data_IF_345869817938
#
_entry.id   IF_345869817938
#
_cell.length_a   1.000
_cell.length_b   1.000
_cell.length_c   1.000
_cell.angle_alpha   90.00
_cell.angle_beta   90.00
_cell.angle_gamma   90.00
#
_symmetry.space_group_name_H-M   'P 1'
#
loop_
_entity.id
_entity.type
_entity.pdbx_description
1 polymer ?
#
# COMPACT_ATOMS: atom_id res chain seq x y z
N UNK A 1 -9.85 2.58 -20.77
CA UNK A 1 -9.79 3.45 -19.19
C UNK A 1 -9.35 4.94 -19.09
N UNK A 2 -10.34 5.68 -18.65
CA UNK A 2 -9.27 7.10 -18.70
C UNK A 2 -8.92 7.49 -17.66
N UNK A 3 -7.92 8.17 -18.02
CA UNK A 3 -6.44 8.87 -17.30
C UNK A 3 -7.34 9.06 -15.79
N UNK A 4 -7.68 9.84 -15.75
CA UNK A 4 -8.65 10.60 -14.37
C UNK A 4 -9.69 9.07 -13.24
N UNK A 5 -9.31 8.19 -14.32
CA UNK A 5 -9.83 6.72 -13.36
C UNK A 5 -8.58 6.12 -13.05
N UNK A 6 -7.57 6.12 -13.09
CA UNK A 6 -6.08 5.98 -12.66
C UNK A 6 -5.21 6.36 -11.70
N UNK A 7 -5.69 8.22 -12.07
CA UNK A 7 -5.07 8.68 -10.98
C UNK A 7 -5.77 8.79 -9.93
N UNK A 8 -7.14 8.79 -9.45
CA UNK A 8 -8.12 8.69 -8.41
C UNK A 8 -7.58 7.33 -7.72
N UNK A 9 -7.55 6.10 -8.07
CA UNK A 9 -7.07 4.79 -8.12
C UNK A 9 -5.56 4.38 -7.24
N UNK A 10 -4.97 5.56 -7.71
CA UNK A 10 -3.33 5.74 -7.06
C UNK A 10 -3.75 6.63 -6.05
N UNK A 11 -4.41 7.50 -5.77
CA UNK A 11 -4.48 8.08 -4.36
C UNK A 11 -5.63 7.50 -3.66
N UNK A 12 -6.11 6.51 -4.47
CA UNK A 12 -7.26 6.14 -3.06
C UNK A 12 -6.32 4.71 -2.57
N UNK A 13 -5.52 3.93 -3.32
CA UNK A 13 -4.70 2.73 -2.94
C UNK A 13 -3.43 3.76 -2.00
N UNK A 14 -3.02 4.83 -2.04
CA UNK A 14 -2.03 5.63 -1.11
C UNK A 14 -3.05 5.88 0.40
N UNK A 15 -3.86 6.50 0.32
CA UNK A 15 -5.09 6.56 1.21
C UNK A 15 -5.28 5.39 2.09
N UNK A 16 -5.66 4.57 1.52
CA UNK A 16 -5.78 3.24 2.11
C UNK A 16 -4.50 2.61 3.00
N UNK A 17 -3.30 2.85 2.15
CA UNK A 17 -2.00 2.39 2.83
C UNK A 17 -2.15 3.46 3.85
N UNK A 18 -2.04 4.73 4.08
CA UNK A 18 -2.02 5.73 4.97
C UNK A 18 -2.61 5.42 6.84
N UNK A 19 -3.96 4.93 5.78
CA UNK A 19 -5.61 4.42 7.33
C UNK A 19 -4.38 3.09 7.51
N UNK A 20 -4.35 2.47 7.10
CA UNK A 20 -3.74 1.10 7.30
C UNK A 20 -3.05 1.42 8.80
N UNK A 21 -1.14 1.97 7.83
CA UNK A 21 -0.60 2.19 8.29
C UNK A 21 -0.75 3.55 9.77
N UNK A 22 -1.81 3.82 10.15
CA UNK A 22 -2.41 4.75 11.02
C UNK A 22 -3.43 3.90 11.98
N UNK A 23 -4.00 3.07 11.92
CA UNK A 23 -4.44 2.06 12.67
C UNK A 23 -3.73 1.09 12.88
N UNK A 24 -2.86 1.73 13.56
CA UNK A 24 -1.87 0.31 13.99
C UNK A 24 -2.13 0.37 16.04
N UNK A 25 -2.44 -0.33 16.33
CA UNK A 25 -3.13 -0.22 17.76
C UNK A 25 -1.67 -0.52 18.39
N UNK A 26 -0.37 -0.79 17.96
CA UNK A 26 0.70 -1.18 18.61
C UNK A 26 1.71 -0.01 18.45
N UNK A 27 1.53 0.60 17.52
CA UNK A 27 2.04 2.06 17.21
C UNK A 27 3.62 1.80 16.07
N UNK A 28 3.87 0.78 15.59
CA UNK A 28 4.94 0.11 15.09
C UNK A 28 4.82 1.17 13.99
N UNK A 29 6.56 1.10 13.77
CA UNK A 29 7.08 2.03 12.61
C UNK A 29 6.72 1.20 11.21
N UNK A 30 6.71 -0.19 11.22
CA UNK A 30 6.89 -1.06 9.86
C UNK A 30 5.12 -1.92 10.20
N UNK A 31 4.61 -2.11 8.94
CA UNK A 31 3.83 -3.05 9.12
C UNK A 31 4.12 -4.10 7.60
N UNK A 32 3.72 -5.23 7.88
CA UNK A 32 3.82 -6.07 6.87
C UNK A 32 2.13 -5.77 6.00
N UNK A 33 2.13 -5.90 4.81
CA UNK A 33 0.75 -5.98 4.26
C UNK A 33 0.90 -6.77 2.83
N UNK A 34 -0.48 -7.41 2.58
CA UNK A 34 -1.21 -7.76 1.08
C UNK A 34 -2.08 -7.02 0.80
N UNK A 35 -2.30 -7.48 -0.62
CA UNK A 35 -2.90 -6.08 -1.04
C UNK A 35 -4.24 -6.41 -0.79
N UNK A 36 -4.51 -7.51 -0.40
CA UNK A 36 -6.18 -7.42 0.27
C UNK A 36 -6.32 -7.31 1.40
N UNK A 37 -5.23 -6.64 1.89
CA UNK A 37 -5.65 -5.75 3.57
C UNK A 37 -5.40 -4.52 3.30
N UNK A 38 -5.82 -3.97 1.88
CA UNK A 38 -6.09 -2.41 1.76
C UNK A 38 -7.33 -2.09 0.82
N UNK A 39 -8.21 -3.45 0.76
CA UNK A 39 -9.92 -3.48 -0.04
C UNK A 39 -10.72 -2.85 1.03
N UNK A 40 -11.86 -1.90 0.12
CA UNK A 40 -12.61 -1.66 0.61
C UNK A 40 -13.92 -2.27 0.75
N UNK A 41 -15.04 -2.42 1.59
CA UNK A 41 -16.14 -3.16 1.69
C UNK A 41 -16.88 -2.74 0.35
N UNK A 42 -16.71 -1.34 -0.11
CA UNK A 42 -17.57 -0.96 -1.03
C UNK A 42 -17.43 -1.16 -2.38
N UNK A 43 -16.15 -1.96 -2.77
CA UNK A 43 -15.79 -2.77 -3.38
C UNK A 43 -15.12 -2.01 -4.43
N UNK A 44 -14.63 -0.44 -4.51
CA UNK A 44 -13.91 0.23 -5.43
C UNK A 44 -12.66 0.05 -5.13
N UNK A 45 -11.83 -0.38 -4.19
CA UNK A 45 -10.43 -0.91 -4.22
C UNK A 45 -10.61 -2.64 -3.89
N UNK A 46 -10.27 -3.04 -5.11
CA UNK A 46 -10.19 -4.59 -5.13
C UNK A 46 -8.72 -4.91 -4.83
N UNK A 47 -8.23 -6.07 -4.44
CA UNK A 47 -7.05 -6.49 -4.38
C UNK A 47 -6.52 -6.44 -5.71
N UNK A 48 -6.88 -6.71 -6.83
CA UNK A 48 -6.01 -6.46 -8.47
C UNK A 48 -5.46 -4.79 -8.35
N UNK A 49 -6.42 -3.87 -8.25
CA UNK A 49 -5.98 -2.61 -8.11
C UNK A 49 -4.86 -2.41 -7.64
N UNK A 50 -4.91 -2.93 -6.16
CA UNK A 50 -3.85 -2.17 -4.99
C UNK A 50 -2.70 -3.32 -5.67
N UNK A 51 -2.52 -4.65 -5.89
CA UNK A 51 -1.41 -5.40 -5.95
C UNK A 51 -1.02 -5.02 -7.66
N UNK A 52 -1.69 -3.96 -8.36
CA UNK A 52 -1.15 -2.93 -9.69
C UNK A 52 -0.56 -2.18 -9.43
N UNK A 53 -0.91 -1.32 -8.33
CA UNK A 53 -0.33 0.18 -7.65
C UNK A 53 1.01 -0.08 -6.75
N UNK A 54 0.78 -0.93 -5.92
CA UNK A 54 2.30 -1.06 -5.04
C UNK A 54 3.45 -1.60 -5.79
N UNK A 55 3.51 -2.09 -6.71
CA UNK A 55 5.08 -2.04 -7.38
C UNK A 55 5.59 -0.49 -7.70
N UNK A 56 4.37 0.48 -8.77
CA UNK A 56 4.58 1.96 -8.89
C UNK A 56 4.61 2.72 -7.21
N UNK A 57 4.23 2.36 -6.23
CA UNK A 57 4.39 3.22 -5.12
C UNK A 57 5.88 2.77 -4.83
N UNK A 58 5.96 1.59 -4.47
CA UNK A 58 7.43 1.52 -4.51
C UNK A 58 8.73 2.28 -5.37
N UNK A 59 8.36 1.94 -6.50
CA UNK A 59 9.41 3.38 -7.10
C UNK A 59 9.24 4.66 -7.20
N UNK A 60 7.93 5.16 -6.64
CA UNK A 60 7.80 6.36 -5.75
C UNK A 60 8.47 6.99 -4.50
N UNK A 61 8.49 6.16 -3.82
CA UNK A 61 8.89 6.41 -2.38
C UNK A 61 9.85 6.73 -2.43
N UNK A 62 9.75 7.61 -0.94
CA UNK A 62 8.66 7.69 -0.11
C UNK A 62 8.17 8.86 -0.96
N UNK A 63 6.37 8.09 -0.31
CA UNK A 63 5.36 9.36 -0.82
C UNK A 63 4.86 10.44 0.13
N UNK A 64 4.00 11.08 -0.13
CA UNK A 64 3.82 12.52 0.03
C UNK A 64 3.49 12.19 1.71
N UNK A 65 3.65 12.54 2.89
CA UNK A 65 3.92 12.37 4.24
C UNK A 65 4.77 10.83 4.46
N UNK A 66 5.92 10.76 4.34
CA UNK A 66 7.21 10.51 4.09
C UNK A 66 6.83 8.73 4.47
N UNK A 67 6.13 7.95 4.11
CA UNK A 67 5.68 6.73 3.85
C UNK A 67 6.68 6.01 2.79
N UNK A 68 7.36 4.90 3.22
CA UNK A 68 8.56 4.05 2.23
C UNK A 68 7.02 2.76 2.20
N UNK A 69 7.35 1.98 0.69
CA UNK A 69 6.99 0.90 0.53
C UNK A 69 8.02 -0.05 -0.01
N UNK A 70 8.33 -0.86 0.40
CA UNK A 70 9.22 -2.24 -0.23
C UNK A 70 8.44 -3.47 -0.33
N UNK A 71 8.38 -4.07 -1.39
CA UNK A 71 8.67 -5.66 -1.98
C UNK A 71 8.87 -6.21 -0.72
N UNK A 72 8.28 -7.41 0.08
CA UNK A 72 9.43 -8.21 0.42
C UNK A 72 9.58 -9.60 -0.58
N UNK A 73 10.81 -9.86 -0.19
CA UNK A 73 11.03 -11.33 -1.26
C UNK A 73 11.55 -11.95 -0.44
N UNK A 74 11.56 -11.99 0.94
CA UNK A 74 11.78 -13.47 1.13
C UNK A 74 11.20 -14.24 0.77
N UNK A 75 11.90 -15.86 0.54
CA UNK A 75 11.33 -16.89 -0.09
C UNK A 75 10.29 -17.76 0.08
N UNK A 76 9.65 -17.03 1.61
CA UNK A 76 9.04 -18.43 2.20
C UNK A 76 7.83 -18.09 2.81
N UNK A 77 7.27 -16.29 2.23
CA UNK A 77 5.94 -16.20 2.65
C UNK A 77 4.93 -16.02 1.49
N UNK A 78 4.49 -16.30 0.48
CA UNK A 78 3.92 -16.76 -0.70
C UNK A 78 4.00 -15.94 -1.56
N UNK A 79 3.49 -15.50 -3.04
CA UNK A 79 3.72 -14.25 -3.87
C UNK A 79 2.91 -13.32 -3.13
N UNK A 80 3.52 -11.88 -3.47
CA UNK A 80 3.11 -10.50 -3.03
C UNK A 80 2.98 -10.21 -1.67
N UNK A 81 3.83 -9.81 -0.83
CA UNK A 81 3.67 -9.61 0.67
C UNK A 81 4.38 -8.46 0.40
N UNK A 82 4.58 -6.97 0.94
CA UNK A 82 4.70 -5.91 0.94
C UNK A 82 5.20 -5.27 2.46
N UNK A 83 5.82 -4.87 2.98
CA UNK A 83 6.42 -3.66 3.61
C UNK A 83 6.28 -2.74 3.64
N UNK A 84 5.43 -1.75 4.88
CA UNK A 84 5.08 -0.17 4.43
C UNK A 84 6.02 0.11 6.11
N UNK A 85 6.49 1.44 5.60
CA UNK A 85 7.00 1.66 7.01
C UNK A 85 7.10 3.23 6.67
N UNK A 86 7.39 4.57 8.41
CA UNK A 86 7.51 5.81 8.10
C UNK A 86 8.97 5.95 7.72
N UNK A 87 9.18 6.53 7.06
CA UNK A 87 10.95 7.88 6.61
C UNK A 87 10.88 7.96 7.84
N UNK A 88 12.02 7.39 8.59
CA UNK A 88 12.55 8.04 9.77
C UNK A 88 11.71 8.71 10.89
N UNK A 89 11.24 8.60 11.80
CA UNK A 89 10.89 8.98 13.70
C UNK A 89 12.24 9.48 13.52
#
# INVERSE_FOLDING_TARGET
>A
MSPDQTESNRERVENALRRFMSDDPHGNAYRYLRASDLTDEDGNLSASVVGSYLPKLRDDSPLDGGLVVEEYTECRCGPSLWLARRENE
#
